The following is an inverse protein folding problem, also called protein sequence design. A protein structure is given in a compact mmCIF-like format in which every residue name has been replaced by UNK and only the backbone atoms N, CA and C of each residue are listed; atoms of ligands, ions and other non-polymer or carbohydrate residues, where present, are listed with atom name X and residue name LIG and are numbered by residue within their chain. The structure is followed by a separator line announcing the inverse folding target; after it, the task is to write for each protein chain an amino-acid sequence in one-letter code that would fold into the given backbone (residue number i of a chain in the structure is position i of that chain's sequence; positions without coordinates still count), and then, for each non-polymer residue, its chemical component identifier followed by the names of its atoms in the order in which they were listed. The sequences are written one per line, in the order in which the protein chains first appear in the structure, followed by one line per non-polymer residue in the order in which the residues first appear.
data_IF_407875687280
#
_entry.id   IF_407875687280
#
_cell.length_a   1.000
_cell.length_b   1.000
_cell.length_c   1.000
_cell.angle_alpha   90.00
_cell.angle_beta   90.00
_cell.angle_gamma   90.00
#
_symmetry.space_group_name_H-M   'P 1'
#
loop_
_entity.id
_entity.type
_entity.pdbx_description
1 polymer ?
#
# COMPACT_ATOMS: atom_id res chain seq x y z
N UNK A 1 -21.43 7.32 12.48
CA UNK A 1 -20.34 8.13 12.16
C UNK A 1 -19.62 6.64 11.05
N UNK A 2 -18.81 7.01 9.70
CA UNK A 2 -18.28 5.85 9.25
C UNK A 2 -16.96 5.85 9.72
N UNK A 3 -16.44 4.77 9.82
CA UNK A 3 -14.91 4.22 10.00
C UNK A 3 -14.68 2.74 8.97
N UNK A 4 -13.19 2.81 9.36
CA UNK A 4 -12.50 1.55 8.72
C UNK A 4 -12.12 0.45 9.67
N UNK A 5 -12.64 -0.45 9.36
CA UNK A 5 -12.04 -1.64 10.26
C UNK A 5 -11.45 -2.80 9.57
N UNK A 6 -10.34 -3.62 9.92
CA UNK A 6 -9.52 -4.62 8.93
C UNK A 6 -9.59 -5.46 9.72
N UNK A 7 -9.15 -6.50 9.23
CA UNK A 7 -9.32 -8.05 8.97
C UNK A 7 -8.55 -8.98 8.37
N UNK A 8 -8.66 -10.41 9.04
CA UNK A 8 -7.84 -11.17 8.56
C UNK A 8 -8.42 -11.62 6.88
N UNK A 9 -7.84 -12.46 6.51
CA UNK A 9 -8.59 -12.95 5.01
C UNK A 9 -9.43 -13.34 4.44
N UNK A 10 -10.36 -14.04 6.14
CA UNK A 10 -11.55 -15.01 6.13
C UNK A 10 -12.49 -14.24 6.79
N UNK A 11 -12.35 -12.64 6.70
CA UNK A 11 -13.02 -11.43 7.18
C UNK A 11 -13.41 -11.92 8.93
N UNK A 12 -11.99 -12.36 9.91
CA UNK A 12 -11.61 -12.89 10.89
C UNK A 12 -11.21 -11.79 12.03
N UNK A 13 -11.57 -11.71 12.95
CA UNK A 13 -10.76 -11.04 14.18
C UNK A 13 -10.51 -12.00 15.36
N UNK A 14 -9.34 -12.69 16.00
CA UNK A 14 -9.31 -13.58 17.09
C UNK A 14 -10.35 -14.40 16.73
N UNK A 15 -10.86 -14.82 16.12
CA UNK A 15 -11.83 -15.80 15.75
C UNK A 15 -13.08 -15.91 15.42
N UNK A 16 -13.13 -14.80 15.77
CA UNK A 16 -14.81 -14.09 15.90
C UNK A 16 -14.54 -13.73 14.24
N UNK A 17 -15.74 -14.06 13.52
CA UNK A 17 -16.43 -13.94 12.09
C UNK A 17 -17.37 -12.91 11.70
N UNK A 18 -16.93 -12.70 11.02
CA UNK A 18 -17.92 -11.32 10.66
C UNK A 18 -18.37 -11.46 9.12
N UNK A 19 -19.41 -10.90 8.66
CA UNK A 19 -20.04 -10.58 7.22
C UNK A 19 -20.42 -9.01 6.81
N UNK A 20 -20.75 -8.71 5.79
CA UNK A 20 -20.78 -7.52 5.45
C UNK A 20 -22.31 -7.26 5.31
N UNK A 21 -22.92 -6.65 5.93
CA UNK A 21 -24.31 -5.82 6.00
C UNK A 21 -24.75 -6.15 7.34
N UNK A 22 -24.03 -7.24 8.04
CA UNK A 22 -24.33 -7.35 9.89
C UNK A 22 -24.19 -6.04 10.65
N UNK A 23 -24.95 -6.57 11.83
CA UNK A 23 -24.52 -5.45 12.61
C UNK A 23 -23.96 -6.38 14.22
N UNK A 24 -22.80 -5.72 14.92
CA UNK A 24 -22.41 -6.40 15.79
C UNK A 24 -22.03 -5.35 16.90
N UNK A 25 -22.34 -6.30 18.04
CA UNK A 25 -22.46 -5.58 19.65
C UNK A 25 -21.69 -6.07 20.10
N UNK A 26 -20.64 -5.44 21.38
CA UNK A 26 -19.95 -5.57 22.07
C UNK A 26 -20.83 -5.97 23.53
N UNK A 27 -21.36 -6.65 24.03
CA UNK A 27 -21.82 -7.17 25.52
C UNK A 27 -21.43 -6.97 26.42
N UNK A 28 -20.24 -7.58 26.37
CA UNK A 28 -19.69 -7.82 27.70
C UNK A 28 -18.31 -6.74 28.31
N UNK A 29 -18.56 -5.53 27.77
CA UNK A 29 -16.99 -4.44 27.98
C UNK A 29 -16.20 -4.59 29.31
N UNK A 30 -17.14 -4.63 30.64
CA UNK A 30 -16.48 -4.71 31.54
C UNK A 30 -15.45 -5.93 32.18
N UNK A 31 -15.35 -7.22 31.37
CA UNK A 31 -14.38 -7.83 31.84
C UNK A 31 -14.06 -8.35 30.94
N UNK A 32 -13.13 -7.77 29.63
CA UNK A 32 -12.07 -8.38 28.85
C UNK A 32 -11.30 -7.32 28.24
N UNK A 33 -10.31 -7.25 29.22
CA UNK A 33 -9.37 -6.58 29.33
C UNK A 33 -7.96 -6.58 27.72
N UNK A 34 -8.81 -7.77 27.01
CA UNK A 34 -7.69 -8.32 26.18
C UNK A 34 -8.74 -7.93 24.58
N UNK A 35 -9.86 -8.05 24.12
CA UNK A 35 -10.07 -8.04 22.93
C UNK A 35 -10.39 -6.75 22.26
N UNK A 36 -9.94 -5.82 22.51
CA UNK A 36 -9.91 -4.41 22.11
C UNK A 36 -9.84 -3.97 20.34
N UNK A 37 -9.69 -5.10 19.77
CA UNK A 37 -9.26 -5.22 18.38
C UNK A 37 -10.05 -5.52 17.55
N UNK A 38 -11.41 -6.53 18.17
CA UNK A 38 -12.33 -6.99 17.60
C UNK A 38 -13.50 -6.25 17.41
N UNK A 39 -13.18 -4.90 18.12
CA UNK A 39 -14.67 -3.59 18.49
C UNK A 39 -13.66 -2.68 17.94
N UNK A 40 -12.41 -2.27 18.09
CA UNK A 40 -11.51 -1.62 17.13
C UNK A 40 -12.17 -0.76 15.83
N UNK A 41 -12.25 0.37 15.62
CA UNK A 41 -12.63 1.47 14.20
C UNK A 41 -11.33 2.35 14.05
N UNK A 42 -10.59 2.50 13.19
CA UNK A 42 -10.06 3.24 12.81
C UNK A 42 -10.77 4.70 11.96
N UNK A 43 -10.59 5.63 12.78
CA UNK A 43 -11.05 6.68 11.60
C UNK A 43 -10.69 7.25 10.51
N UNK A 44 -11.58 7.73 9.89
CA UNK A 44 -11.58 8.34 8.29
C UNK A 44 -10.57 9.56 8.42
N UNK A 45 -9.84 10.28 8.91
CA UNK A 45 -9.06 11.61 9.42
C UNK A 45 -7.86 11.13 9.61
N UNK A 46 -7.02 11.29 10.93
CA UNK A 46 -5.96 11.72 10.95
C UNK A 46 -5.53 10.12 11.59
N UNK A 47 -6.35 8.93 11.20
CA UNK A 47 -5.85 7.88 11.93
C UNK A 47 -5.91 6.29 11.50
N UNK A 48 -6.73 6.76 9.86
CA UNK A 48 -6.82 6.09 8.91
C UNK A 48 -5.52 4.97 8.72
N UNK A 49 -4.71 5.50 8.86
CA UNK A 49 -3.16 4.62 8.26
C UNK A 49 -2.44 3.76 9.46
N UNK A 50 -2.85 4.01 10.58
CA UNK A 50 -3.06 3.91 11.49
C UNK A 50 -3.42 1.93 11.60
N UNK A 51 -4.41 1.90 10.50
CA UNK A 51 -5.31 0.55 10.29
C UNK A 51 -3.85 -0.04 9.70
N UNK A 52 -3.22 -0.25 9.01
CA UNK A 52 -1.86 -0.85 8.39
C UNK A 52 -0.48 -1.11 9.73
N UNK A 53 -0.90 -0.52 10.59
CA UNK A 53 0.05 -1.03 12.03
C UNK A 53 -0.90 -2.42 12.69
N UNK A 54 -1.82 -3.22 12.92
CA UNK A 54 -2.61 -3.53 12.69
C UNK A 54 -2.60 -4.95 11.70
N UNK A 55 -3.34 -3.95 10.46
CA UNK A 55 -3.65 -4.82 9.07
C UNK A 55 -2.90 -4.83 8.45
N UNK A 56 -1.20 -5.15 8.25
CA UNK A 56 -0.55 -4.53 7.21
C UNK A 56 -1.66 -4.80 5.62
N UNK A 57 -1.07 -4.00 4.99
CA UNK A 57 -1.70 -4.14 3.51
C UNK A 57 -0.30 -4.92 2.65
N UNK A 58 -1.13 -6.48 3.17
CA UNK A 58 -0.25 -7.46 2.10
C UNK A 58 -1.25 -8.30 1.02
N UNK A 59 -2.08 -7.49 0.94
CA UNK A 59 -3.06 -8.69 -0.17
C UNK A 59 -3.60 -10.02 0.35
N UNK A 60 -3.58 -9.87 1.92
CA UNK A 60 -4.28 -10.96 2.27
C UNK A 60 -5.15 -10.29 3.35
N UNK A 61 -4.82 -9.22 4.28
CA UNK A 61 -5.98 -8.56 4.63
C UNK A 61 -7.44 -7.56 4.03
N UNK A 62 -8.05 -8.02 5.17
CA UNK A 62 -9.39 -7.46 4.33
C UNK A 62 -9.81 -6.18 4.92
N UNK A 63 -10.25 -5.14 4.31
CA UNK A 63 -10.96 -3.68 4.98
C UNK A 63 -11.94 -3.75 4.53
N UNK A 64 -12.71 -2.91 5.36
CA UNK A 64 -14.56 -2.54 5.65
C UNK A 64 -14.92 -0.64 5.94
N UNK A 65 -15.79 -0.53 5.17
CA UNK A 65 -15.88 0.36 5.33
C UNK A 65 -17.07 0.02 6.29
N UNK A 66 -17.38 0.55 8.21
CA UNK A 66 -18.10 0.44 9.02
C UNK A 66 -18.76 1.56 9.60
N UNK A 67 -20.07 1.64 9.73
CA UNK A 67 -20.80 2.54 10.62
C UNK A 67 -20.97 2.38 11.89
N UNK A 68 -20.13 3.41 12.90
CA UNK A 68 -20.45 3.22 13.98
C UNK A 68 -22.10 3.57 14.45
N UNK A 69 -22.55 2.89 15.29
CA UNK A 69 -24.44 2.88 15.00
C UNK A 69 -24.55 3.17 17.13
N UNK A 70 -23.30 2.58 17.75
CA UNK A 70 -23.04 2.48 19.33
C UNK A 70 -22.32 3.95 19.49
N UNK A 71 -21.85 3.67 21.12
CA UNK A 71 -21.44 4.71 21.52
C UNK A 71 -19.70 4.22 21.68
N UNK A 72 -18.76 4.86 21.55
CA UNK A 72 -17.35 5.14 21.93
C UNK A 72 -17.30 4.78 23.39
N UNK A 73 -16.34 3.41 23.55
CA UNK A 73 -15.90 2.94 25.10
C UNK A 73 -14.93 3.53 24.96
N UNK A 74 -13.93 3.51 24.01
CA UNK A 74 -12.13 4.39 24.51
C UNK A 74 -12.45 4.66 23.12
N UNK A 75 -11.27 5.98 23.50
CA UNK A 75 -10.86 7.05 22.20
C UNK A 75 -9.22 7.18 22.69
N UNK A 76 -8.52 6.73 21.73
CA UNK A 76 -7.24 7.13 21.56
C UNK A 76 -6.92 7.68 20.31
N UNK A 77 -5.34 8.09 20.25
CA UNK A 77 -5.10 8.47 18.94
C UNK A 77 -4.36 7.26 17.97
N UNK A 78 -4.96 5.99 17.91
CA UNK A 78 -4.30 5.16 17.64
C UNK A 78 -5.97 4.33 16.34
N UNK A 79 -6.62 4.02 17.07
CA UNK A 79 -8.15 3.64 16.92
C UNK A 79 -9.06 3.86 18.29
N UNK A 80 -10.69 3.77 17.63
CA UNK A 80 -11.50 3.88 18.76
C UNK A 80 -12.41 2.44 18.87
N UNK A 81 -12.50 2.25 20.12
CA UNK A 81 -13.40 1.31 20.27
C UNK A 81 -15.12 1.49 20.68
N UNK A 82 -15.46 0.68 19.70
CA UNK A 82 -17.21 1.19 19.81
C UNK A 82 -17.85 0.02 20.33
N UNK A 83 -19.26 0.30 21.23
CA UNK A 83 -20.17 -0.85 21.63
C UNK A 83 -20.72 -1.31 20.45
N UNK A 84 -21.31 -0.63 19.24
CA UNK A 84 -21.92 -0.86 18.19
C UNK A 84 -21.47 -0.67 17.19
N UNK A 85 -20.93 -1.74 15.91
CA UNK A 85 -21.27 -1.40 14.59
C UNK A 85 -21.35 -2.32 13.56
N UNK A 86 -22.00 -1.16 12.26
CA UNK A 86 -22.32 -2.04 11.38
C UNK A 86 -21.32 -2.35 9.94
N UNK A 87 -21.17 -3.30 9.40
CA UNK A 87 -20.54 -3.31 8.29
C UNK A 87 -21.21 -3.22 7.01
N UNK A 88 -20.96 -2.02 6.45
CA UNK A 88 -21.77 -1.30 5.45
C UNK A 88 -21.04 -2.04 3.80
N UNK A 89 -19.58 -2.01 3.50
CA UNK A 89 -18.98 -2.55 2.29
C UNK A 89 -17.85 -2.87 2.70
N UNK A 90 -17.22 -3.79 1.96
CA UNK A 90 -15.85 -4.20 1.65
C UNK A 90 -14.89 -3.17 0.73
N UNK A 91 -13.43 -3.27 0.70
CA UNK A 91 -12.94 -2.31 0.07
C UNK A 91 -11.85 -2.86 -0.49
N UNK A 92 -11.72 -3.35 -1.72
CA UNK A 92 -10.60 -4.45 -2.78
C UNK A 92 -9.36 -3.63 -2.91
N UNK A 93 -8.36 -3.62 -2.65
CA UNK A 93 -7.25 -3.89 -3.31
C UNK A 93 -7.09 -1.98 -3.52
N UNK A 94 -7.40 -1.34 -4.60
CA UNK A 94 -7.30 0.43 -4.78
C UNK A 94 -8.10 0.82 -4.20
N UNK A 95 -9.46 0.08 -3.75
CA UNK A 95 -10.75 0.64 -3.45
C UNK A 95 -10.38 1.32 -2.40
N UNK A 96 -9.83 0.49 -1.42
CA UNK A 96 -9.14 1.12 -0.42
C UNK A 96 -8.56 2.65 -0.42
N UNK A 97 -7.69 3.25 -1.20
CA UNK A 97 -6.92 4.13 -1.62
C UNK A 97 -7.59 4.83 -2.28
N UNK A 98 -8.70 4.65 -3.64
CA UNK A 98 -9.73 5.63 -3.62
C UNK A 98 -10.67 5.99 -2.99
N UNK A 99 -10.78 5.46 -1.88
CA UNK A 99 -12.02 5.58 -1.01
C UNK A 99 -11.01 7.04 -0.24
N UNK A 100 -9.62 6.92 0.41
CA UNK A 100 -9.12 7.45 1.00
C UNK A 100 -8.90 8.68 0.56
N UNK A 101 -8.55 8.71 -0.88
CA UNK A 101 -8.49 10.14 -1.61
C UNK A 101 -9.30 10.59 -2.16
N UNK A 102 -11.04 10.25 -2.03
CA UNK A 102 -11.71 10.88 -2.83
C UNK A 102 -12.39 11.64 -1.12
N UNK A 103 -12.81 10.66 0.09
CA UNK A 103 -13.04 11.45 1.26
C UNK A 103 -12.10 12.39 2.14
N UNK A 104 -11.32 12.86 1.46
CA UNK A 104 -10.13 13.20 2.21
C UNK A 104 -9.15 14.38 1.16
N UNK A 105 -10.02 14.74 0.50
CA UNK A 105 -9.35 15.48 -0.75
C UNK A 105 -8.89 17.26 0.15
N UNK A 106 -8.79 17.21 1.45
CA UNK A 106 -8.17 18.45 1.97
C UNK A 106 -6.88 17.54 3.09
N UNK A 107 -6.78 16.44 3.23
CA UNK A 107 -5.91 15.91 4.04
C UNK A 107 -4.31 16.02 2.83
N UNK A 108 -4.88 15.76 1.61
CA UNK A 108 -4.19 15.22 0.60
C UNK A 108 -3.38 16.53 0.04
N UNK A 109 -4.38 17.34 -0.06
CA UNK A 109 -4.19 19.12 -0.65
C UNK A 109 -3.26 19.29 0.38
N UNK A 110 -3.22 19.16 1.62
CA UNK A 110 -2.45 19.55 3.12
C UNK A 110 -1.12 19.01 2.20
N UNK A 111 -0.63 17.76 2.35
CA UNK A 111 0.31 16.87 2.04
C UNK A 111 0.44 17.39 0.30
N UNK A 112 -0.41 17.38 -0.52
CA UNK A 112 0.47 17.84 -1.82
C UNK A 112 0.42 19.53 -1.97
N UNK A 113 0.06 19.96 -1.06
CA UNK A 113 0.49 21.76 -1.39
C UNK A 113 1.67 22.27 -0.88
N UNK A 114 2.84 21.40 -0.55
CA UNK A 114 4.06 21.57 -0.56
C UNK A 114 4.51 21.73 -2.04
N UNK A 115 4.20 23.24 -2.88
CA UNK A 115 4.78 23.76 -3.77
C UNK A 115 6.32 24.36 -3.47
N UNK A 116 7.20 22.92 -3.58
CA UNK A 116 8.46 23.50 -3.37
C UNK A 116 8.62 24.07 -5.15
N UNK A 117 9.52 25.20 -5.26
CA UNK A 117 9.42 26.32 -6.59
C UNK A 117 9.99 25.60 -7.66
N UNK A 118 8.66 24.99 -8.31
CA UNK A 118 8.45 24.60 -9.39
C UNK A 118 8.46 22.76 -10.00
N UNK A 119 8.44 22.22 -8.75
CA UNK A 119 8.67 20.98 -8.84
C UNK A 119 7.52 20.45 -7.73
N UNK A 120 6.46 19.28 -8.54
CA UNK A 120 5.35 18.61 -7.47
C UNK A 120 6.07 17.72 -6.61
N UNK A 121 6.86 18.05 -5.91
CA UNK A 121 7.10 17.04 -4.63
C UNK A 121 6.92 17.26 -3.03
N UNK A 122 6.37 16.34 -2.79
CA UNK A 122 5.95 16.10 -1.20
C UNK A 122 7.02 15.12 -0.49
N UNK A 123 7.16 14.93 0.89
CA UNK A 123 8.13 14.45 1.56
C UNK A 123 6.99 14.33 3.19
N UNK A 124 7.24 13.21 3.41
CA UNK A 124 6.71 12.40 4.38
C UNK A 124 7.56 11.96 5.24
N UNK A 125 7.73 12.39 6.98
CA UNK A 125 8.75 11.55 7.34
C UNK A 125 8.12 10.96 8.68
N UNK A 126 8.45 9.69 9.31
CA UNK A 126 8.00 9.26 10.39
C UNK A 126 7.79 7.65 10.24
N UNK A 127 7.85 7.15 11.02
CA UNK A 127 7.31 5.06 11.31
C UNK A 127 6.20 5.06 11.10
N UNK A 128 5.89 4.14 9.99
CA UNK A 128 4.06 3.81 9.84
C UNK A 128 3.58 4.55 8.47
N UNK A 129 4.43 5.58 8.29
CA UNK A 129 3.95 6.93 7.56
C UNK A 129 2.98 6.73 6.13
N UNK A 130 1.94 7.34 5.44
CA UNK A 130 1.64 6.48 4.04
C UNK A 130 1.45 7.78 3.24
N UNK A 131 1.87 8.10 2.78
CA UNK A 131 1.57 8.58 0.99
C UNK A 131 0.66 8.89 -0.25
N UNK A 132 -0.19 9.49 -0.34
CA UNK A 132 -1.46 8.99 -1.42
C UNK A 132 -0.79 9.74 -2.63
N UNK A 133 -1.09 10.22 -3.74
CA UNK A 133 -1.08 11.19 -4.54
C UNK A 133 -2.12 10.28 -6.23
N UNK A 134 -3.04 11.35 -6.88
CA UNK A 134 -3.38 10.59 -7.99
C UNK A 134 -3.04 12.34 -9.18
N UNK A 135 -1.74 12.90 -8.77
CA UNK A 135 -1.69 13.85 -9.78
C UNK A 135 -0.14 13.32 -10.26
N UNK A 136 -0.10 14.07 -11.85
CA UNK A 136 0.81 13.34 -12.91
C UNK A 136 2.01 14.40 -12.63
N UNK A 137 2.93 13.90 -12.96
CA UNK A 137 4.81 14.73 -12.49
C UNK A 137 4.95 14.78 -11.22
N UNK A 138 4.25 14.11 -10.35
CA UNK A 138 4.00 14.16 -8.50
C UNK A 138 5.60 13.20 -8.34
N UNK A 139 6.67 13.62 -7.47
CA UNK A 139 7.64 13.03 -6.07
C UNK A 139 6.95 12.64 -5.04
N UNK A 140 6.98 11.81 -4.90
CA UNK A 140 6.39 11.37 -3.40
C UNK A 140 7.51 10.80 -2.66
N UNK A 141 7.88 10.87 -1.56
CA UNK A 141 8.95 10.31 -0.34
C UNK A 141 8.65 10.40 0.45
N UNK A 142 8.91 9.00 0.78
CA UNK A 142 8.49 8.37 2.41
C UNK A 142 9.83 8.35 2.95
N UNK A 143 9.97 8.68 4.20
CA UNK A 143 11.04 8.33 5.40
C UNK A 143 10.52 7.56 6.90
N UNK A 144 11.16 6.40 6.59
CA UNK A 144 10.81 5.76 8.10
C UNK A 144 10.33 4.34 8.03
N UNK A 145 10.66 3.79 9.02
CA UNK A 145 10.05 2.04 8.80
C UNK A 145 8.81 1.40 8.77
N UNK A 146 8.57 0.35 7.96
CA UNK A 146 7.44 0.80 7.46
C UNK A 146 6.28 1.95 6.92
N UNK A 147 7.28 2.75 5.98
CA UNK A 147 6.45 3.96 4.95
C UNK A 147 5.52 3.19 3.87
N UNK A 148 4.81 3.60 3.15
CA UNK A 148 4.01 3.42 2.21
C UNK A 148 3.84 4.52 1.21
N UNK A 149 4.10 4.42 -0.09
CA UNK A 149 4.10 5.77 -0.82
C UNK A 149 3.25 5.31 -2.26
N UNK A 150 1.94 5.59 -2.41
CA UNK A 150 1.36 5.59 -3.52
C UNK A 150 1.02 6.67 -4.56
N UNK A 151 1.75 6.75 -5.75
CA UNK A 151 1.01 7.33 -6.59
C UNK A 151 0.33 6.66 -7.64
N UNK A 152 -1.19 7.26 -7.94
CA UNK A 152 -1.85 7.00 -9.10
C UNK A 152 -1.81 7.68 -10.20
N UNK A 153 -0.57 9.25 -11.08
CA UNK A 153 -0.54 9.53 -11.95
C UNK A 153 0.42 9.62 -12.84
N UNK A 154 0.22 10.50 -14.02
CA UNK A 154 0.92 10.04 -15.06
C UNK A 154 2.46 10.57 -15.19
N UNK A 155 3.71 9.93 -15.32
CA UNK A 155 4.94 10.08 -15.30
C UNK A 155 5.33 10.42 -13.39
N UNK A 156 5.12 9.77 -12.58
CA UNK A 156 5.20 9.83 -11.38
C UNK A 156 6.54 9.02 -10.62
N UNK A 157 7.19 9.93 -9.35
CA UNK A 157 8.45 9.07 -8.65
C UNK A 157 7.26 8.87 -7.46
N UNK A 158 7.65 7.51 -6.93
CA UNK A 158 7.65 7.02 -5.56
C UNK A 158 9.23 6.48 -4.96
N UNK A 159 9.13 7.02 -3.70
CA UNK A 159 10.47 6.35 -3.03
C UNK A 159 9.75 6.27 -1.52
N UNK A 160 10.26 5.09 -0.85
CA UNK A 160 10.10 4.44 0.36
C UNK A 160 11.18 4.05 1.01
N UNK A 161 11.41 4.95 1.91
CA UNK A 161 12.96 5.14 2.26
C UNK A 161 12.74 4.06 3.94
N UNK A 162 13.01 2.77 3.99
CA UNK A 162 13.23 2.96 5.45
C UNK A 162 13.04 0.68 5.02
N UNK A 163 13.39 0.46 5.91
CA UNK A 163 12.95 -0.89 6.01
C UNK A 163 11.14 -1.38 6.06
N UNK A 164 11.05 -2.72 5.49
CA UNK A 164 9.85 -3.11 5.21
C UNK A 164 8.76 -1.81 5.00
N UNK A 165 9.31 -1.04 3.66
CA UNK A 165 8.52 0.04 3.53
C UNK A 165 8.09 -0.84 1.98
N UNK A 166 7.27 0.43 1.43
CA UNK A 166 6.46 -0.21 0.12
C UNK A 166 6.43 1.37 -0.57
N UNK A 167 6.80 0.97 -1.86
CA UNK A 167 6.53 2.08 -3.19
C UNK A 167 5.79 1.92 -4.22
N UNK A 168 5.04 2.11 -4.43
CA UNK A 168 4.06 1.75 -5.20
C UNK A 168 3.32 3.16 -6.20
N UNK A 169 3.74 2.37 -7.84
CA UNK A 169 3.31 3.11 -8.62
C UNK A 169 2.09 2.89 -9.47
N UNK A 170 1.24 3.21 -10.04
CA UNK A 170 0.04 2.89 -10.84
C UNK A 170 -0.24 3.93 -12.02
N UNK A 171 0.74 4.03 -12.74
CA UNK A 171 0.33 5.14 -13.85
C UNK A 171 1.99 4.76 -14.95
N UNK A 172 1.21 5.28 -16.17
CA UNK A 172 2.15 4.90 -17.39
C UNK A 172 3.77 6.14 -16.87
N UNK A 173 4.84 5.48 -17.62
CA UNK A 173 6.33 5.74 -17.34
C UNK A 173 6.78 6.28 -15.99
N UNK A 174 6.13 5.87 -15.19
CA UNK A 174 6.12 5.82 -13.58
C UNK A 174 7.45 4.90 -13.00
N UNK A 175 8.10 5.41 -12.03
CA UNK A 175 9.06 4.99 -11.12
C UNK A 175 8.32 4.69 -9.76
N UNK A 176 8.63 3.63 -9.40
CA UNK A 176 8.52 2.79 -7.69
C UNK A 176 10.00 2.36 -7.12
N UNK A 177 10.99 2.99 -6.05
CA UNK A 177 12.22 2.99 -5.74
C UNK A 177 11.49 2.76 -4.60
N UNK A 178 12.28 1.10 -4.04
CA UNK A 178 12.48 1.10 -2.19
C UNK A 178 13.71 0.94 -1.55
N UNK A 179 13.47 1.76 -0.59
CA UNK A 179 15.25 1.58 -0.23
C UNK A 179 15.09 1.18 1.52
N UNK A 180 15.92 -0.03 1.81
CA UNK A 180 15.84 -0.36 2.81
C UNK A 180 15.40 -2.04 2.54
N UNK A 181 15.95 -2.77 3.94
CA UNK A 181 15.40 -4.38 3.76
C UNK A 181 14.05 -4.83 4.16
N UNK A 182 14.02 -6.39 3.26
CA UNK A 182 12.57 -6.61 3.20
C UNK A 182 11.49 -5.19 2.49
N UNK A 183 11.75 -4.42 2.17
CA UNK A 183 11.38 -3.33 1.41
C UNK A 183 10.56 -4.03 -0.57
N UNK A 184 9.60 -3.29 -0.92
CA UNK A 184 8.95 -3.67 -2.22
C UNK A 184 8.48 -2.56 -2.48
N UNK A 185 9.08 -2.78 -4.06
CA UNK A 185 8.82 -1.59 -4.76
C UNK A 185 7.85 -2.29 -6.03
N UNK A 186 6.60 -1.43 -6.35
CA UNK A 186 5.94 -1.91 -7.53
C UNK A 186 5.35 -0.94 -8.25
N UNK A 187 5.28 -1.08 -9.51
CA UNK A 187 4.76 -0.70 -11.12
C UNK A 187 3.46 -1.25 -11.46
N UNK A 188 2.67 -0.72 -11.85
CA UNK A 188 1.67 -0.89 -12.99
C UNK A 188 1.27 -0.29 -14.01
N UNK A 189 1.79 -0.18 -14.87
CA UNK A 189 1.94 0.84 -15.83
C UNK A 189 2.64 0.41 -17.21
N UNK A 190 2.83 1.21 -18.32
CA UNK A 190 3.52 1.43 -19.36
C UNK A 190 4.48 1.74 -19.66
N UNK A 191 5.85 1.21 -19.88
CA UNK A 191 7.30 1.78 -19.58
C UNK A 191 7.57 2.55 -17.88
N UNK A 192 6.95 1.22 -17.43
CA UNK A 192 7.28 2.23 -16.22
C UNK A 192 8.33 1.10 -15.50
N UNK A 193 8.86 1.81 -14.28
CA UNK A 193 10.43 0.76 -13.62
C UNK A 193 9.95 0.58 -11.97
N UNK A 194 10.41 -0.63 -11.44
CA UNK A 194 10.38 -0.84 -9.90
C UNK A 194 12.32 -1.32 -9.53
N UNK A 195 12.41 -0.07 -8.61
CA UNK A 195 13.69 -0.35 -8.22
C UNK A 195 13.85 -1.01 -6.97
N UNK A 196 14.38 -1.71 -5.91
CA UNK A 196 14.69 -2.52 -5.06
C UNK A 196 16.10 -1.93 -4.56
N UNK A 197 16.20 -1.81 -3.30
CA UNK A 197 17.86 -1.47 -2.68
C UNK A 197 17.66 -1.96 -1.10
N UNK A 198 17.89 -2.77 -0.83
CA UNK A 198 18.26 -3.37 0.98
C UNK A 198 17.94 -5.35 -0.29
N UNK A 199 18.58 -5.91 1.70
CA UNK A 199 18.31 -7.15 1.52
C UNK A 199 17.34 -7.88 1.56
N UNK A 200 16.89 -8.81 1.05
CA UNK A 200 15.30 -9.56 0.52
C UNK A 200 14.56 -8.78 0.16
N UNK A 201 14.95 -7.62 -0.80
CA UNK A 201 13.81 -6.62 -0.95
C UNK A 201 13.38 -7.01 -2.18
N UNK A 202 11.95 -6.76 -2.94
CA UNK A 202 11.48 -7.35 -3.74
C UNK A 202 10.75 -5.76 -4.69
N UNK A 203 11.59 -6.24 -6.55
CA UNK A 203 10.74 -4.88 -7.43
C UNK A 203 10.04 -5.83 -8.38
N UNK A 204 8.70 -5.23 -8.17
CA UNK A 204 7.55 -5.87 -9.14
C UNK A 204 7.00 -4.76 -10.28
N UNK A 205 7.30 -5.68 -11.40
CA UNK A 205 6.60 -4.29 -12.70
C UNK A 205 5.99 -5.40 -13.24
N UNK A 206 4.72 -4.76 -13.45
CA UNK A 206 3.64 -4.91 -14.00
C UNK A 206 3.45 -4.46 -15.36
N UNK A 207 2.88 -5.00 -16.48
CA UNK A 207 2.91 -3.47 -17.36
C UNK A 207 2.93 -4.41 -19.38
N UNK A 208 3.31 -3.22 -20.32
CA UNK A 208 3.52 -3.22 -21.29
C UNK A 208 4.73 -2.85 -21.27
N UNK A 209 6.20 -3.67 -21.48
CA UNK A 209 7.54 -3.41 -21.30
C UNK A 209 8.11 -3.20 -19.36
N UNK A 210 7.63 -4.24 -18.46
CA UNK A 210 7.78 -4.08 -17.09
C UNK A 210 9.66 -4.11 -17.77
N UNK A 211 9.67 -2.83 -16.16
CA UNK A 211 10.96 -3.59 -16.35
C UNK A 211 11.60 -3.02 -14.35
N UNK A 212 12.30 -3.76 -14.12
CA UNK A 212 12.41 -4.53 -12.66
C UNK A 212 14.27 -4.12 -12.92
N UNK A 213 14.90 -3.91 -11.35
CA UNK A 213 16.01 -3.75 -10.85
C UNK A 213 16.38 -3.84 -9.76
N UNK A 214 17.63 -4.49 -9.01
CA UNK A 214 17.68 -4.78 -7.58
C UNK A 214 19.32 -4.24 -7.69
N UNK A 215 19.46 -3.27 -6.74
CA UNK A 215 20.74 -2.83 -6.60
C UNK A 215 21.84 -3.78 -5.48
N UNK A 216 20.96 -4.90 -4.72
CA UNK A 216 21.73 -5.45 -4.01
C UNK A 216 21.29 -7.05 -4.24
N UNK A 217 22.24 -8.07 -3.95
CA UNK A 217 22.06 -9.25 -4.29
C UNK A 217 21.17 -9.71 -2.78
N UNK A 218 19.77 -11.08 -3.13
CA UNK A 218 19.22 -11.73 -2.29
C UNK A 218 18.13 -11.47 -2.60
N UNK A 219 17.98 -10.03 -3.29
CA UNK A 219 16.80 -9.60 -4.28
C UNK A 219 15.62 -10.50 -5.07
N UNK A 220 14.58 -10.33 -5.53
CA UNK A 220 13.74 -11.12 -6.31
C UNK A 220 12.78 -9.75 -7.35
N UNK A 221 12.70 -10.37 -8.78
CA UNK A 221 12.56 -9.40 -9.30
C UNK A 221 11.24 -10.04 -9.60
N UNK A 222 10.01 -9.71 -9.75
CA UNK A 222 8.93 -10.11 -10.54
C UNK A 222 8.36 -9.11 -11.13
N UNK A 223 8.33 -9.69 -13.04
CA UNK A 223 8.08 -9.09 -14.15
C UNK A 223 6.81 -9.82 -14.57
N UNK A 224 5.49 -9.09 -14.73
CA UNK A 224 4.56 -9.16 -15.63
C UNK A 224 4.53 -9.08 -17.08
N UNK A 225 4.16 -9.35 -18.03
CA UNK A 225 4.11 -8.43 -19.73
C UNK A 225 2.63 -8.82 -20.03
N UNK A 226 2.23 -7.42 -20.34
CA UNK A 226 0.97 -7.82 -20.87
C UNK A 226 0.75 -7.08 -22.25
N UNK A 227 -0.31 -7.38 -23.24
CA UNK A 227 -0.10 -6.81 -24.41
C UNK A 227 -1.16 -5.52 -24.08
N UNK A 228 -1.07 -4.84 -25.48
CA UNK A 228 -2.03 -3.56 -25.37
C UNK A 228 -3.25 -3.38 -25.25
N UNK A 229 -4.40 -5.02 -25.18
CA UNK A 229 -5.66 -4.73 -24.24
C UNK A 229 -5.43 -4.81 -22.39
N UNK A 230 -4.24 -4.73 -22.04
CA UNK A 230 -3.56 -4.83 -20.76
C UNK A 230 -3.62 -6.75 -20.54
N UNK A 231 -3.88 -7.36 -21.26
CA UNK A 231 -4.26 -9.07 -20.48
C UNK A 231 -3.00 -9.18 -20.33
N UNK A 232 -2.75 -10.01 -19.36
CA UNK A 232 -0.99 -10.60 -18.97
C UNK A 232 -0.86 -11.92 -19.79
N UNK A 233 -0.06 -11.53 -20.54
CA UNK A 233 0.82 -13.20 -21.70
C UNK A 233 1.75 -13.70 -21.23
N UNK A 234 2.61 -13.19 -20.17
CA UNK A 234 3.84 -13.73 -20.14
C UNK A 234 3.70 -13.06 -18.78
N UNK A 235 4.63 -14.16 -17.43
CA UNK A 235 5.38 -13.58 -16.28
C UNK A 235 6.85 -14.14 -15.91
N UNK A 236 7.21 -13.75 -15.28
CA UNK A 236 9.15 -14.09 -14.79
C UNK A 236 9.41 -14.16 -13.42
N UNK A 237 9.72 -14.81 -12.34
CA UNK A 237 9.91 -14.45 -11.19
C UNK A 237 11.86 -14.98 -11.48
N UNK A 238 12.66 -13.77 -10.83
CA UNK A 238 13.56 -13.81 -10.90
C UNK A 238 14.78 -13.52 -9.79
N UNK A 239 15.68 -14.62 -9.62
CA UNK A 239 16.55 -14.43 -7.93
C UNK A 239 17.73 -13.90 -8.17
N UNK A 240 18.10 -12.32 -8.15
CA UNK A 240 19.27 -11.98 -8.18
C UNK A 240 20.73 -12.27 -7.34
N UNK A 241 21.45 -13.37 -8.07
CA UNK A 241 22.05 -14.35 -7.52
C UNK A 241 23.14 -13.39 -7.72
N UNK A 242 23.90 -12.24 -8.43
CA UNK A 242 24.88 -11.24 -8.44
C UNK A 242 25.75 -11.55 -10.02
N UNK A 243 25.48 -12.94 -10.52
CA UNK A 243 26.10 -13.66 -11.75
C UNK A 243 25.19 -13.64 -12.65
N UNK A 244 24.25 -14.81 -12.65
CA UNK A 244 23.52 -14.74 -13.87
C UNK A 244 22.43 -13.43 -13.94
N UNK A 245 21.95 -13.22 -12.81
CA UNK A 245 21.19 -11.93 -12.61
C UNK A 245 21.97 -11.13 -11.49
N UNK A 246 22.14 -9.90 -12.59
CA UNK A 246 23.13 -8.90 -11.85
C UNK A 246 22.54 -8.17 -11.35
N UNK A 247 23.18 -7.26 -10.42
CA UNK A 247 22.56 -6.01 -9.98
C UNK A 247 23.27 -4.96 -10.54
N UNK A 248 22.55 -3.91 -10.41
CA UNK A 248 22.78 -2.57 -11.07
C UNK A 248 22.21 -3.02 -12.35
N UNK A 249 21.29 -3.75 -12.59
CA UNK A 249 21.01 -4.08 -14.14
C UNK A 249 19.42 -3.61 -14.02
N UNK A 250 19.09 -3.66 -15.23
CA UNK A 250 17.82 -3.31 -15.54
C UNK A 250 17.09 -4.67 -16.19
N UNK A 251 16.30 -5.69 -15.91
CA UNK A 251 15.84 -6.81 -16.54
C UNK A 251 14.27 -6.31 -17.26
N UNK A 252 14.03 -6.90 -18.47
CA UNK A 252 12.46 -6.78 -19.16
C UNK A 252 12.15 -7.79 -18.91
N UNK A 253 10.96 -8.05 -19.17
CA UNK A 253 10.20 -9.64 -20.13
C UNK A 253 9.73 -8.69 -21.74
N UNK A 254 9.85 -9.50 -22.61
CA UNK A 254 10.04 -9.70 -23.75
C UNK A 254 9.11 -10.90 -24.49
N UNK A 255 8.58 -10.68 -24.89
CA UNK A 255 7.55 -12.24 -25.64
C UNK A 255 7.98 -13.65 -24.75
N UNK A 256 7.54 -13.07 -23.52
CA UNK A 256 8.15 -14.29 -22.63
C UNK A 256 9.82 -14.41 -22.32
N UNK A 257 10.35 -13.91 -22.82
CA UNK A 257 11.96 -13.83 -22.49
C UNK A 257 12.50 -12.96 -21.74
N UNK A 258 13.54 -13.22 -20.37
CA UNK A 258 13.89 -12.35 -19.55
C UNK A 258 15.23 -11.82 -20.27
N UNK A 259 15.04 -10.68 -20.65
CA UNK A 259 16.03 -9.54 -21.19
C UNK A 259 16.95 -8.74 -20.41
N UNK A 260 18.34 -8.46 -20.45
CA UNK A 260 19.15 -7.40 -19.41
C UNK A 260 18.70 -6.08 -20.71
N UNK A 261 18.44 -5.21 -20.03
CA UNK A 261 18.50 -3.92 -20.80
C UNK A 261 19.15 -3.22 -20.63
#
# INVERSE_FOLDING_TARGET
MLGIKGFDKNLCIKGVQFKVGETYKYENWENEMYDNMVYAVFGFFDEVFNIFHFFPFNGLNRYCIVEVTGDTIKDSKEYRIVKEFKIVKELYGDQLFQHFATEHHNVFDDIVQYKSDGGHGCTIEGNFSCGVSKQSEVILKGRGYRTTMLNCGYSTRSYAIGDSSMSINRGNHSNAVSIGDNSVAYVDGIDSTAVCCGEDAIAIANGEQPMAMAMIKGSVLFLVERDCSGKIINHASVYVDGENIKTLKYYSLKNGKLIEV
#
